data_IF_508108214910
#
_entry.id   IF_508108214910
#
_cell.length_a   1.000
_cell.length_b   1.000
_cell.length_c   1.000
_cell.angle_alpha   90.00
_cell.angle_beta   90.00
_cell.angle_gamma   90.00
#
_symmetry.space_group_name_H-M   'P 1'
#
loop_
_entity.id
_entity.type
_entity.pdbx_description
1 polymer ?
#
# COMPACT_ATOMS: atom_id res chain seq x y z
N UNK A 1 -18.97 12.99 0.69
CA UNK A 1 -17.80 12.11 1.39
C UNK A 1 -17.15 12.22 -0.09
N UNK A 2 -15.41 12.67 0.32
CA UNK A 2 -15.04 13.31 -1.20
C UNK A 2 -14.06 12.01 -1.58
N UNK A 3 -13.59 11.48 -2.53
CA UNK A 3 -12.52 10.77 -2.63
C UNK A 3 -11.49 11.07 -4.08
N UNK A 4 -10.72 10.77 -4.29
CA UNK A 4 -9.50 10.59 -5.24
C UNK A 4 -8.86 9.39 -5.49
N UNK A 5 -9.04 8.96 -6.81
CA UNK A 5 -8.74 8.06 -7.43
C UNK A 5 -7.19 7.89 -7.67
N UNK A 6 -6.27 7.41 -7.32
CA UNK A 6 -4.97 7.19 -7.72
C UNK A 6 -4.34 6.17 -8.51
N UNK A 7 -3.94 6.12 -9.83
CA UNK A 7 -3.30 5.03 -10.64
C UNK A 7 -1.71 5.11 -10.46
N UNK A 8 -1.41 3.86 -9.56
CA UNK A 8 0.21 3.90 -9.80
C UNK A 8 0.44 2.98 -10.88
N UNK A 9 1.99 3.12 -11.16
CA UNK A 9 3.01 2.29 -11.97
C UNK A 9 4.07 2.00 -11.53
N UNK A 10 4.69 0.77 -11.37
CA UNK A 10 5.90 0.41 -10.40
C UNK A 10 6.82 -0.58 -11.65
N UNK A 11 7.73 -0.27 -12.01
CA UNK A 11 8.36 -0.95 -12.55
C UNK A 11 10.11 -0.79 -12.39
N UNK A 12 10.63 -2.03 -12.12
CA UNK A 12 12.30 -2.13 -11.90
C UNK A 12 13.07 -1.97 -13.41
N UNK A 13 14.18 -0.97 -13.18
CA UNK A 13 15.19 -1.13 -14.33
C UNK A 13 15.66 -2.51 -14.57
N UNK A 14 16.24 -3.25 -15.45
CA UNK A 14 16.67 -4.61 -15.61
C UNK A 14 17.84 -4.66 -15.10
N UNK A 15 18.99 -3.76 -14.41
CA UNK A 15 19.96 -4.13 -13.68
C UNK A 15 19.59 -4.05 -11.99
N UNK A 16 18.63 -3.88 -11.35
CA UNK A 16 17.91 -3.98 -10.19
C UNK A 16 16.82 -5.32 -10.07
N UNK A 17 16.42 -5.89 -10.89
CA UNK A 17 15.64 -7.06 -11.40
C UNK A 17 16.03 -7.93 -10.05
N UNK A 18 17.95 -8.22 -10.03
CA UNK A 18 18.07 -9.39 -9.10
C UNK A 18 18.03 -9.22 -7.46
N UNK A 19 17.49 -7.72 -7.35
CA UNK A 19 17.42 -7.83 -5.52
C UNK A 19 15.90 -6.79 -5.01
N UNK A 20 15.83 -7.23 -4.20
CA UNK A 20 14.06 -6.60 -4.17
C UNK A 20 14.57 -4.55 -3.87
N UNK A 21 13.79 -4.07 -4.36
CA UNK A 21 13.98 -2.28 -4.36
C UNK A 21 12.89 -1.44 -3.40
N UNK A 22 13.24 -0.63 -3.10
CA UNK A 22 12.36 0.42 -2.70
C UNK A 22 11.94 1.05 -3.21
N UNK A 23 10.40 0.91 -4.00
CA UNK A 23 9.99 1.71 -4.92
C UNK A 23 8.78 2.74 -4.36
N UNK A 24 8.08 2.90 -3.13
CA UNK A 24 7.59 3.57 -1.91
C UNK A 24 8.34 3.41 -0.90
N UNK A 25 8.64 4.54 -0.04
CA UNK A 25 9.29 4.69 0.84
C UNK A 25 8.20 4.37 2.09
N UNK A 26 8.64 3.86 3.66
CA UNK A 26 7.70 3.94 4.45
C UNK A 26 6.68 5.03 4.75
N UNK A 27 5.26 5.50 4.61
CA UNK A 27 4.85 6.29 5.24
C UNK A 27 3.19 5.79 5.47
N UNK A 28 2.37 7.14 6.07
CA UNK A 28 1.62 7.10 6.69
C UNK A 28 0.21 7.85 5.47
N UNK A 29 -1.08 7.48 5.21
CA UNK A 29 -1.83 8.57 4.59
C UNK A 29 -2.42 9.53 5.57
N UNK A 30 -2.40 10.57 4.88
CA UNK A 30 -3.10 11.99 5.67
C UNK A 30 -4.77 11.92 5.47
N UNK A 31 -5.39 10.86 4.60
CA UNK A 31 -6.63 10.87 4.66
C UNK A 31 -7.66 9.89 5.62
N UNK A 32 -8.88 9.26 5.28
CA UNK A 32 -9.54 8.94 6.37
C UNK A 32 -9.40 7.42 5.92
N UNK A 33 -9.80 7.09 4.71
CA UNK A 33 -9.42 5.40 4.33
C UNK A 33 -8.73 5.60 3.24
N UNK A 34 -8.07 4.31 3.19
CA UNK A 34 -7.54 4.07 1.83
C UNK A 34 -7.56 2.49 1.34
N UNK A 35 -8.48 2.50 -0.02
CA UNK A 35 -8.61 1.06 -0.19
C UNK A 35 -7.66 1.19 -1.55
N UNK A 36 -7.10 0.09 -1.84
CA UNK A 36 -5.87 -0.40 -2.79
C UNK A 36 -6.67 -2.20 -3.26
N UNK A 37 -6.35 -1.72 -4.75
CA UNK A 37 -6.68 -3.11 -5.94
C UNK A 37 -5.17 -2.79 -6.30
N UNK A 38 -4.63 -4.30 -6.85
CA UNK A 38 -3.45 -4.90 -7.13
C UNK A 38 -3.71 -5.50 -8.13
N UNK A 39 -2.78 -5.41 -9.35
CA UNK A 39 -2.82 -6.91 -10.10
C UNK A 39 -1.71 -7.97 -9.49
N UNK A 40 -1.46 -9.09 -10.10
CA UNK A 40 -1.11 -10.51 -9.92
C UNK A 40 0.41 -10.21 -9.75
N UNK A 41 1.19 -9.31 -9.10
CA UNK A 41 2.14 -8.53 -8.58
C UNK A 41 2.39 -8.24 -7.55
N UNK A 42 2.90 -9.05 -6.32
CA UNK A 42 3.38 -8.39 -4.63
C UNK A 42 4.19 -7.41 -4.81
N UNK A 43 3.94 -6.56 -3.39
CA UNK A 43 4.77 -5.75 -3.60
C UNK A 43 4.57 -4.45 -2.04
N UNK A 44 3.10 -4.49 -1.87
CA UNK A 44 2.61 -3.74 -0.92
C UNK A 44 2.91 -4.37 0.41
N UNK A 45 3.70 -3.55 1.31
CA UNK A 45 4.00 -4.11 2.68
C UNK A 45 3.00 -3.03 3.87
N UNK A 46 2.91 -4.30 4.92
CA UNK A 46 2.31 -3.21 5.72
C UNK A 46 2.89 -3.62 7.27
N UNK A 47 3.70 -2.31 7.82
CA UNK A 47 3.88 -2.63 9.03
C UNK A 47 2.84 -2.93 10.14
N UNK A 48 3.45 -4.27 11.01
CA UNK A 48 2.68 -4.59 12.50
C UNK A 48 2.80 -3.65 13.78
N UNK A 49 2.35 -3.78 14.52
CA UNK A 49 2.15 -2.89 15.40
C UNK A 49 3.36 -3.31 16.33
N UNK A 50 4.16 -4.61 16.34
CA UNK A 50 5.09 -5.17 16.86
C UNK A 50 6.29 -4.67 16.14
N UNK A 51 6.10 -3.76 15.16
CA UNK A 51 7.43 -3.45 14.13
C UNK A 51 7.72 -4.44 12.60
N UNK A 52 7.34 -5.40 12.89
CA UNK A 52 7.23 -6.10 11.56
C UNK A 52 6.58 -5.62 10.74
N UNK A 53 7.21 -5.99 9.41
CA UNK A 53 6.42 -6.02 8.01
C UNK A 53 5.78 -7.16 7.63
N UNK A 54 4.78 -7.34 7.33
CA UNK A 54 4.48 -8.20 6.32
C UNK A 54 3.54 -7.85 4.82
N UNK A 55 4.00 -8.67 3.87
CA UNK A 55 3.39 -8.89 2.73
C UNK A 55 2.30 -8.65 2.46
N UNK A 56 1.05 -8.01 1.55
CA UNK A 56 0.09 -8.13 1.32
C UNK A 56 0.73 -9.42 -0.47
N UNK A 57 0.10 -10.54 -0.01
CA UNK A 57 0.55 -11.45 -0.75
C UNK A 57 -0.69 -12.30 -1.62
N UNK A 58 -1.78 -12.07 -1.16
CA UNK A 58 -3.37 -12.31 -2.46
C UNK A 58 -3.45 -11.29 -2.93
N UNK A 59 -2.50 -11.21 -4.17
CA UNK A 59 -2.89 -10.58 -5.64
C UNK A 59 -4.10 -11.24 -6.09
N UNK A 60 -5.21 -11.36 -5.60
CA UNK A 60 -6.51 -12.09 -6.31
C UNK A 60 -7.10 -10.74 -7.00
N UNK A 61 -7.54 -10.61 -8.33
CA UNK A 61 -8.24 -9.50 -8.82
C UNK A 61 -9.46 -8.91 -8.06
N UNK A 62 -9.68 -9.86 -7.23
CA UNK A 62 -11.13 -10.05 -6.52
C UNK A 62 -10.63 -9.29 -4.97
N UNK A 63 -9.39 -9.45 -4.72
CA UNK A 63 -9.22 -8.81 -3.06
C UNK A 63 -8.92 -7.68 -3.12
N UNK A 64 -8.93 -6.79 -1.72
CA UNK A 64 -9.09 -5.64 -1.67
C UNK A 64 -8.50 -5.36 -0.13
N UNK A 65 -7.38 -4.64 -0.08
CA UNK A 65 -7.39 -4.25 0.91
C UNK A 65 -7.64 -2.68 1.42
N UNK A 66 -8.08 -2.79 2.24
CA UNK A 66 -8.61 -1.31 3.33
C UNK A 66 -8.03 -1.10 4.40
N UNK A 67 -7.35 0.40 4.80
CA UNK A 67 -6.14 0.39 5.60
C UNK A 67 -6.94 1.95 6.26
N UNK A 68 -6.52 1.85 7.27
CA UNK A 68 -6.65 2.84 8.40
C UNK A 68 -5.56 4.46 8.22
N UNK A 69 -5.89 5.75 8.07
CA UNK A 69 -5.23 6.11 7.89
C UNK A 69 -5.44 7.41 8.99
N UNK A 70 -4.07 8.38 8.94
CA UNK A 70 -4.60 9.04 10.28
C UNK A 70 -5.59 9.79 10.62
N UNK A 71 -6.75 10.37 9.74
CA UNK A 71 -8.33 11.16 9.93
C UNK A 71 -8.85 9.96 10.40
N UNK A 72 -8.72 8.86 10.46
CA UNK A 72 -9.75 7.88 10.95
C UNK A 72 -9.01 7.53 12.31
N UNK A 73 -7.42 7.08 12.76
CA UNK A 73 -6.99 7.35 13.35
C UNK A 73 -7.52 8.22 14.73
N UNK A 74 -7.38 9.71 14.64
CA UNK A 74 -7.65 11.23 15.23
C UNK A 74 -9.16 10.80 15.44
N UNK A 75 -10.11 10.59 14.41
CA UNK A 75 -11.69 10.48 14.76
C UNK A 75 -11.89 9.40 15.52
N UNK A 76 -10.88 8.30 15.53
CA UNK A 76 -11.78 7.19 16.60
C UNK A 76 -10.78 7.34 18.02
N UNK A 77 -10.04 8.53 18.33
CA UNK A 77 -9.48 8.74 19.37
C UNK A 77 -8.41 7.97 19.52
N UNK A 78 -7.82 7.46 18.52
CA UNK A 78 -6.60 6.57 19.20
C UNK A 78 -6.99 4.95 19.13
N UNK A 79 -8.53 4.84 18.71
CA UNK A 79 -8.61 3.31 18.73
C UNK A 79 -8.34 2.59 17.53
N UNK A 80 -8.12 3.19 16.86
CA UNK A 80 -7.47 2.28 15.58
C UNK A 80 -6.44 3.34 15.01
N UNK A 81 -5.52 2.44 14.68
CA UNK A 81 -3.99 3.03 14.13
C UNK A 81 -4.03 3.20 13.42
N UNK A 82 -3.57 3.97 12.41
CA UNK A 82 -2.86 4.51 10.94
C UNK A 82 -1.99 3.62 10.29
N UNK A 83 -2.20 3.01 9.32
CA UNK A 83 -1.23 1.94 8.66
C UNK A 83 0.08 2.47 8.16
N UNK A 84 1.19 2.36 8.84
CA UNK A 84 2.15 2.24 8.32
C UNK A 84 2.33 1.37 6.93
N UNK A 85 2.89 1.67 5.62
CA UNK A 85 2.82 0.79 4.64
C UNK A 85 4.33 1.43 3.46
N UNK A 86 4.47 0.34 2.69
CA UNK A 86 5.57 0.79 1.89
C UNK A 86 5.55 -0.14 0.66
N UNK A 87 6.00 0.20 -0.69
CA UNK A 87 6.22 -0.37 -1.47
C UNK A 87 7.57 -1.45 -2.01
N UNK A 88 7.85 -2.39 -2.00
CA UNK A 88 8.83 -3.10 -2.33
C UNK A 88 8.31 -3.63 -3.89
N UNK A 89 9.94 -3.63 -4.84
CA UNK A 89 9.79 -4.03 -5.96
C UNK A 89 10.57 -5.36 -6.17
N UNK A 90 10.51 -6.29 -6.41
CA UNK A 90 11.42 -7.23 -7.38
C UNK A 90 10.71 -8.08 -8.00
N UNK A 91 11.90 -8.61 -9.08
CA UNK A 91 11.67 -8.86 -10.12
C UNK A 91 11.39 -7.95 -11.41
N UNK A 92 11.09 -8.51 -12.70
CA UNK A 92 10.26 -7.77 -14.32
C UNK A 92 9.24 -7.85 -13.99
N UNK A 93 8.35 -8.12 -13.46
CA UNK A 93 7.35 -7.50 -13.69
C UNK A 93 6.68 -6.02 -13.18
N UNK A 94 5.69 -5.70 -13.90
CA UNK A 94 5.09 -4.12 -14.11
C UNK A 94 3.98 -4.23 -12.66
N UNK A 95 4.21 -4.10 -11.58
CA UNK A 95 2.77 -3.56 -10.39
C UNK A 95 1.98 -2.48 -11.14
N UNK A 96 0.50 -2.51 -10.87
CA UNK A 96 -0.24 -1.93 -11.10
C UNK A 96 -1.05 -1.68 -10.16
N UNK A 97 -1.43 -0.46 -9.77
CA UNK A 97 -2.62 -0.37 -8.03
C UNK A 97 -3.46 1.02 -8.52
N UNK A 98 -4.78 0.79 -8.24
CA UNK A 98 -5.33 1.51 -8.18
C UNK A 98 -5.76 1.45 -6.46
N UNK A 99 -6.19 3.50 -6.11
CA UNK A 99 -5.88 3.42 -4.50
C UNK A 99 -7.45 4.51 -5.24
N UNK A 100 -8.54 4.11 -4.11
CA UNK A 100 -9.52 5.08 -3.44
C UNK A 100 -9.44 5.35 -2.18
N UNK A 101 -8.93 6.74 -2.06
CA UNK A 101 -8.33 7.66 -1.00
C UNK A 101 -9.83 8.35 -0.76
N UNK A 102 -10.66 8.43 0.58
CA UNK A 102 -11.23 8.83 1.68
C UNK A 102 -10.81 10.01 1.98
N UNK A 103 -11.50 11.43 1.79
CA UNK A 103 -11.00 12.15 2.06
C UNK A 103 -11.62 12.71 3.39
#
# INVERSE_FOLDING_TARGET
MDFVLKLHKYKLEPELEAEPCMALPEHQDLSFITIINQNQVNGLEIKTRDGDWIAFDDASPSSLVVMACDGLQVWSNDRIEACKHRVIMSGSKVRYSCLVICL
#
